data_IF_095066072654
#
_entry.id   IF_095066072654
#
_cell.length_a   1.000
_cell.length_b   1.000
_cell.length_c   1.000
_cell.angle_alpha   90.00
_cell.angle_beta   90.00
_cell.angle_gamma   90.00
#
_symmetry.space_group_name_H-M   'P 1'
#
loop_
_entity.id
_entity.type
_entity.pdbx_description
1 polymer ?
#
# COMPACT_ATOMS: atom_id res chain seq x y z
N UNK A 1 -0.75 -1.51 -7.03
CA UNK A 1 -0.09 -0.47 -6.76
C UNK A 1 -0.85 1.02 -6.37
N UNK A 2 -0.86 2.15 -5.99
CA UNK A 2 -1.74 3.24 -5.79
C UNK A 2 -2.15 3.63 -7.24
N UNK A 3 -3.72 4.30 -7.07
CA UNK A 3 -4.45 4.81 -8.30
C UNK A 3 -5.03 5.89 -8.18
N UNK A 4 -5.69 6.59 -8.99
CA UNK A 4 -6.42 7.46 -8.80
C UNK A 4 -8.01 7.26 -9.87
N UNK A 5 -8.99 7.25 -9.08
CA UNK A 5 -10.04 7.03 -9.93
C UNK A 5 -11.09 8.20 -9.60
N UNK A 6 -12.02 8.37 -10.15
CA UNK A 6 -13.90 8.98 -9.69
C UNK A 6 -14.96 7.41 -9.79
N UNK A 7 -15.75 7.56 -8.81
CA UNK A 7 -16.89 6.93 -8.63
C UNK A 7 -17.84 6.94 -9.23
N UNK A 8 -18.49 5.90 -9.85
CA UNK A 8 -19.36 5.82 -11.14
C UNK A 8 -21.03 6.35 -10.91
N UNK A 9 -21.33 6.20 -9.30
CA UNK A 9 -21.77 6.53 -8.16
C UNK A 9 -21.39 7.44 -6.84
N UNK A 10 -21.77 8.62 -6.29
CA UNK A 10 -21.09 8.99 -5.61
C UNK A 10 -20.38 10.23 -5.35
N UNK A 11 -19.56 10.80 -5.15
CA UNK A 11 -18.96 12.09 -5.40
C UNK A 11 -18.20 12.44 -7.03
N UNK A 12 -18.17 13.43 -7.48
CA UNK A 12 -17.16 13.72 -8.64
C UNK A 12 -15.80 14.11 -8.49
N UNK A 13 -15.52 13.83 -7.49
CA UNK A 13 -14.12 13.84 -6.88
C UNK A 13 -12.77 12.83 -7.41
N UNK A 14 -12.26 13.46 -7.91
CA UNK A 14 -10.78 12.33 -8.22
C UNK A 14 -10.03 11.63 -6.28
N UNK A 15 -10.78 10.06 -6.73
CA UNK A 15 -9.82 9.62 -5.44
C UNK A 15 -9.03 9.04 -5.88
N UNK A 16 -8.19 8.40 -4.08
CA UNK A 16 -6.76 8.13 -4.84
C UNK A 16 -7.38 6.68 -3.60
N UNK A 17 -6.53 5.46 -3.97
CA UNK A 17 -6.55 4.33 -3.40
C UNK A 17 -6.12 3.06 -3.89
N UNK A 18 -6.77 1.67 -3.86
CA UNK A 18 -5.92 0.53 -4.65
C UNK A 18 -7.03 0.04 -5.30
N UNK A 19 -7.28 -0.73 -6.20
CA UNK A 19 -7.92 -2.07 -6.74
C UNK A 19 -7.74 -3.15 -5.74
N UNK A 20 -8.63 -3.52 -5.11
CA UNK A 20 -9.05 -4.61 -3.98
C UNK A 20 -8.28 -5.95 -4.94
N UNK A 21 -8.91 -5.91 -5.95
CA UNK A 21 -8.27 -7.45 -6.83
C UNK A 21 -6.80 -7.35 -6.59
N UNK A 22 -5.87 -6.60 -7.39
CA UNK A 22 -4.65 -6.02 -7.11
C UNK A 22 -4.29 -6.13 -6.19
N UNK A 23 -4.67 -5.92 -5.38
CA UNK A 23 -3.98 -6.15 -3.43
C UNK A 23 -3.99 -8.12 -2.97
N UNK A 24 -5.27 -8.29 -3.14
CA UNK A 24 -5.44 -9.65 -3.10
C UNK A 24 -4.42 -10.56 -3.72
N UNK A 25 -4.28 -10.58 -5.19
CA UNK A 25 -3.39 -11.39 -5.76
C UNK A 25 -2.16 -10.71 -5.48
N UNK A 26 -1.41 -9.49 -4.77
CA UNK A 26 -0.53 -9.48 -4.68
C UNK A 26 0.22 -9.81 -2.76
N UNK A 27 -1.35 -9.82 -2.24
CA UNK A 27 -1.43 -10.84 -1.05
C UNK A 27 -1.40 -12.27 -1.08
N UNK A 28 -1.30 -12.73 -2.20
CA UNK A 28 -1.82 -14.40 -2.06
C UNK A 28 -0.39 -15.11 -1.73
N UNK A 29 -0.95 -15.91 -1.05
CA UNK A 29 -0.22 -17.05 -0.09
C UNK A 29 0.28 -16.06 1.28
N UNK A 30 -0.22 -14.97 1.72
CA UNK A 30 -0.17 -14.38 3.12
C UNK A 30 -1.45 -14.12 3.81
N UNK A 31 -1.84 -14.82 5.00
CA UNK A 31 -2.83 -15.10 5.98
C UNK A 31 -3.31 -13.42 5.95
N UNK A 32 -2.87 -12.32 5.02
CA UNK A 32 -3.71 -11.32 5.56
C UNK A 32 -4.96 -10.94 5.53
N UNK A 33 -5.69 -10.63 6.30
CA UNK A 33 -7.42 -10.28 6.09
C UNK A 33 -7.47 -8.75 5.53
N UNK A 34 -6.51 -8.34 4.84
CA UNK A 34 -6.75 -6.62 4.39
C UNK A 34 -8.60 -6.76 3.25
N UNK A 35 -8.55 -7.88 2.57
CA UNK A 35 -9.29 -7.68 1.43
C UNK A 35 -10.56 -8.83 1.74
N UNK A 36 -11.87 -8.13 1.67
CA UNK A 36 -13.00 -9.13 1.88
C UNK A 36 -14.27 -8.79 0.46
N UNK A 37 -14.71 -10.25 0.59
CA UNK A 37 -15.63 -10.12 -0.53
C UNK A 37 -16.70 -10.63 -0.20
N UNK A 38 -17.93 -9.36 -0.55
CA UNK A 38 -19.56 -9.76 0.07
C UNK A 38 -19.91 -11.06 -0.64
N UNK A 39 -21.01 -11.61 -0.07
CA UNK A 39 -21.23 -12.91 -0.22
C UNK A 39 -22.74 -12.79 -0.93
N UNK A 40 -22.57 -11.73 -1.81
CA UNK A 40 -23.94 -11.25 -3.04
C UNK A 40 -23.45 -11.78 -3.94
N UNK A 41 -24.55 -11.87 -5.14
CA UNK A 41 -24.16 -12.40 -6.72
C UNK A 41 -22.98 -11.76 -7.02
N UNK A 42 -22.69 -10.28 -6.83
CA UNK A 42 -21.61 -9.35 -7.63
C UNK A 42 -20.77 -9.93 -6.95
N UNK A 43 -20.41 -10.58 -5.35
CA UNK A 43 -18.97 -10.84 -5.41
C UNK A 43 -17.95 -9.93 -5.24
N UNK A 44 -18.73 -8.18 -4.52
CA UNK A 44 -18.23 -7.01 -4.40
C UNK A 44 -16.98 -7.31 -3.17
N UNK A 45 -15.30 -7.00 -4.08
CA UNK A 45 -14.12 -6.89 -2.72
C UNK A 45 -14.56 -5.21 -2.66
N UNK A 46 -13.86 -5.78 -0.97
CA UNK A 46 -13.52 -4.42 -0.35
C UNK A 46 -12.05 -4.47 0.31
N UNK A 47 -11.40 -2.95 1.09
CA UNK A 47 -10.16 -3.02 1.20
C UNK A 47 -10.75 -2.55 2.54
N UNK A 48 -9.70 -3.02 4.02
CA UNK A 48 -9.50 -2.76 4.66
C UNK A 48 -8.63 -1.87 5.25
N UNK A 49 -8.65 -0.27 4.52
CA UNK A 49 -7.30 0.73 4.56
C UNK A 49 -6.96 0.95 5.63
N UNK A 50 -7.43 0.74 7.82
CA UNK A 50 -6.59 0.43 8.35
C UNK A 50 -5.36 -0.52 8.41
N UNK A 51 -5.40 -1.10 7.96
CA UNK A 51 -4.81 -2.40 8.05
C UNK A 51 -3.05 -2.06 6.67
N UNK A 52 -3.46 -1.29 6.31
CA UNK A 52 -2.00 -0.56 6.01
C UNK A 52 -1.08 0.28 6.35
N UNK A 53 -1.72 0.59 7.64
CA UNK A 53 -0.97 1.90 8.26
C UNK A 53 0.31 0.96 8.91
N UNK A 54 0.23 -0.14 9.69
CA UNK A 54 1.57 -0.58 10.28
C UNK A 54 2.42 -0.79 9.58
N UNK A 55 2.07 -1.72 8.17
CA UNK A 55 2.78 -2.13 7.04
C UNK A 55 3.59 -0.41 7.02
N UNK A 56 2.76 0.45 6.21
CA UNK A 56 3.25 1.83 6.14
C UNK A 56 4.31 2.52 6.61
N UNK A 57 3.99 1.98 7.97
CA UNK A 57 4.72 2.39 9.33
C UNK A 57 6.09 2.01 9.58
N UNK A 58 6.00 0.94 9.22
CA UNK A 58 7.04 -0.21 8.94
C UNK A 58 8.14 -0.20 8.40
N UNK A 59 7.81 0.19 6.74
CA UNK A 59 8.37 0.60 5.50
C UNK A 59 9.04 2.13 5.51
N UNK A 60 8.64 3.01 6.08
CA UNK A 60 8.89 3.82 6.79
C UNK A 60 10.16 4.43 7.56
N UNK A 61 10.56 3.10 8.56
CA UNK A 61 11.05 2.70 9.82
C UNK A 61 12.22 2.16 8.90
N UNK A 62 12.24 1.19 7.85
CA UNK A 62 13.09 0.51 6.84
C UNK A 62 14.03 1.59 6.05
N UNK A 63 13.12 2.04 5.08
CA UNK A 63 13.19 3.47 4.74
C UNK A 63 14.45 4.35 5.41
N UNK A 64 14.11 4.85 6.63
CA UNK A 64 15.07 5.63 7.25
C UNK A 64 16.29 5.48 7.48
N UNK A 65 16.58 3.76 7.99
CA UNK A 65 17.64 3.02 8.15
C UNK A 65 18.52 2.96 6.84
N UNK A 66 18.25 2.55 5.55
CA UNK A 66 18.40 2.86 4.26
C UNK A 66 19.30 3.73 4.30
N UNK A 67 18.48 5.41 4.33
CA UNK A 67 18.49 6.60 4.27
C UNK A 67 20.16 6.82 5.25
N UNK A 68 19.92 6.58 6.56
CA UNK A 68 21.20 6.44 7.12
C UNK A 68 22.20 5.73 6.65
N UNK A 69 22.34 4.57 6.85
CA UNK A 69 23.33 3.85 5.86
C UNK A 69 23.73 4.56 4.44
N UNK A 70 23.11 5.10 3.52
CA UNK A 70 23.42 5.66 2.35
C UNK A 70 24.66 7.24 2.79
N UNK A 71 23.94 7.57 3.35
CA UNK A 71 24.33 8.92 3.95
C UNK A 71 25.73 8.64 4.74
N UNK A 72 25.97 7.63 5.42
CA UNK A 72 27.51 7.57 5.96
C UNK A 72 27.98 6.99 4.95
N UNK A 73 27.81 6.16 3.46
CA UNK A 73 28.62 5.45 2.48
C UNK A 73 28.85 7.03 2.09
N UNK A 74 28.48 7.98 1.76
CA UNK A 74 28.20 8.96 0.55
C UNK A 74 29.79 9.51 1.40
N UNK A 75 29.65 9.79 2.79
CA UNK A 75 30.48 10.67 3.90
C UNK A 75 31.98 10.14 3.36
N UNK A 76 31.72 8.76 4.05
CA UNK A 76 33.38 8.03 3.78
C UNK A 76 33.60 8.51 2.13
N UNK A 77 32.80 8.28 1.16
CA UNK A 77 33.25 8.19 -0.41
C UNK A 77 33.65 9.55 -0.61
N UNK A 78 33.13 10.75 -0.19
CA UNK A 78 34.02 11.95 -0.32
C UNK A 78 35.39 12.01 0.77
N UNK A 79 35.43 11.42 1.67
CA UNK A 79 36.36 11.69 2.46
C UNK A 79 38.06 11.17 2.27
N UNK A 80 37.80 10.23 1.07
CA UNK A 80 38.28 9.95 -0.44
C UNK A 80 38.90 10.27 -1.24
#
# INVERSE_FOLDING_TARGET
RPVSFRWKQGDNGVNYGFIAQEIEKALAGTEAGMVSTAGDEMQTKSLRYTDLIAPLVKAVQEQQQQITELKSQIEVLKNK
#
